data_IF_544894989007
#
_entry.id   IF_544894989007
#
_cell.length_a   1.000
_cell.length_b   1.000
_cell.length_c   1.000
_cell.angle_alpha   90.00
_cell.angle_beta   90.00
_cell.angle_gamma   90.00
#
_symmetry.space_group_name_H-M   'P 1'
#
loop_
_entity.id
_entity.type
_entity.pdbx_description
1 polymer ?
#
# COMPACT_ATOMS: atom_id res chain seq x y z
N UNK A 1 7.47 -8.33 3.68
CA UNK A 1 6.96 -8.29 2.51
C UNK A 1 7.87 -8.01 1.49
N UNK A 2 7.65 -8.50 0.55
CA UNK A 2 8.98 -8.64 -0.48
C UNK A 2 8.63 -7.95 -1.93
N UNK A 3 9.14 -7.29 -2.53
CA UNK A 3 8.71 -7.15 -3.77
C UNK A 3 8.75 -7.50 -4.91
N UNK A 4 7.91 -7.93 -5.67
CA UNK A 4 8.64 -8.34 -7.33
C UNK A 4 8.09 -7.16 -8.27
N UNK A 5 9.23 -7.13 -8.91
CA UNK A 5 9.34 -5.98 -9.91
C UNK A 5 9.66 -6.83 -11.28
N UNK A 6 8.72 -6.77 -12.52
CA UNK A 6 8.55 -6.86 -13.73
C UNK A 6 9.88 -5.81 -14.20
N UNK A 7 10.69 -5.81 -14.14
CA UNK A 7 11.94 -4.65 -15.13
C UNK A 7 11.63 -3.96 -16.08
N UNK A 8 10.75 -5.30 -17.35
CA UNK A 8 10.65 -5.23 -18.73
C UNK A 8 9.26 -4.48 -18.70
N UNK A 9 8.28 -4.53 -17.56
CA UNK A 9 7.36 -3.69 -17.59
C UNK A 9 7.04 -2.08 -16.78
N UNK A 10 8.38 -2.61 -15.99
CA UNK A 10 8.55 -1.09 -15.41
C UNK A 10 9.19 0.07 -15.99
N UNK A 11 10.53 -0.31 -16.14
CA UNK A 11 11.65 0.81 -17.13
C UNK A 11 10.78 1.52 -17.97
N UNK A 12 10.17 1.21 -18.73
CA UNK A 12 9.50 2.01 -19.90
C UNK A 12 8.74 2.82 -19.42
N UNK A 13 8.03 2.58 -18.49
CA UNK A 13 6.93 3.74 -17.39
C UNK A 13 7.42 4.88 -16.85
N UNK A 14 8.76 4.02 -16.16
CA UNK A 14 9.84 5.40 -15.42
C UNK A 14 10.50 6.14 -16.05
N UNK A 15 10.81 5.23 -17.47
CA UNK A 15 11.63 6.55 -18.71
C UNK A 15 10.66 6.93 -19.37
N UNK A 16 8.99 6.49 -19.76
CA UNK A 16 8.54 7.75 -20.23
C UNK A 16 8.26 8.91 -19.18
N UNK A 17 7.94 8.76 -17.91
CA UNK A 17 7.96 9.29 -17.12
C UNK A 17 8.88 10.65 -16.98
N UNK A 18 10.30 10.27 -17.13
CA UNK A 18 11.60 10.89 -17.22
C UNK A 18 11.40 11.93 -18.32
N UNK A 19 11.23 10.95 -19.77
CA UNK A 19 11.32 11.94 -20.82
C UNK A 19 10.41 12.96 -21.40
N UNK A 20 9.02 12.85 -20.07
CA UNK A 20 8.01 13.75 -19.98
C UNK A 20 8.44 15.47 -19.55
N UNK A 21 8.49 14.96 -18.08
CA UNK A 21 8.87 15.54 -17.24
C UNK A 21 10.38 16.31 -17.02
N UNK A 22 11.33 15.64 -17.34
CA UNK A 22 13.01 15.75 -17.00
C UNK A 22 13.13 15.40 -15.47
N UNK A 23 12.03 14.78 -14.67
CA UNK A 23 12.31 14.67 -13.36
C UNK A 23 12.97 13.26 -13.44
N UNK A 24 13.84 12.70 -12.07
CA UNK A 24 13.82 11.78 -11.98
C UNK A 24 12.85 10.93 -10.99
N UNK A 25 12.51 9.60 -11.33
CA UNK A 25 11.36 8.79 -10.42
C UNK A 25 12.24 7.30 -10.00
N UNK A 26 11.50 6.99 -9.02
CA UNK A 26 12.70 5.91 -8.42
C UNK A 26 11.16 5.30 -7.53
N UNK A 27 11.08 3.65 -7.66
CA UNK A 27 10.61 2.67 -6.78
C UNK A 27 11.58 2.42 -5.40
N UNK A 28 10.78 2.44 -4.33
CA UNK A 28 11.04 1.91 -3.33
C UNK A 28 10.06 0.70 -2.68
N UNK A 29 10.85 -0.06 -1.65
CA UNK A 29 9.97 -0.59 -0.94
C UNK A 29 9.82 -0.46 0.51
N UNK A 30 8.85 -1.35 0.92
CA UNK A 30 8.00 -0.96 2.44
C UNK A 30 9.74 -0.64 3.49
N UNK A 31 10.81 -1.42 3.41
CA UNK A 31 11.81 -0.49 4.34
C UNK A 31 12.45 0.16 3.60
N UNK A 32 11.97 1.24 2.63
CA UNK A 32 12.47 2.34 2.48
C UNK A 32 13.80 2.17 1.48
N UNK A 33 13.87 0.84 1.30
CA UNK A 33 15.48 0.85 -0.14
C UNK A 33 14.88 1.29 -1.39
N UNK A 34 15.67 1.55 -2.07
CA UNK A 34 15.90 2.26 -3.36
C UNK A 34 15.64 0.70 -4.18
N UNK A 35 14.94 0.30 -4.94
CA UNK A 35 14.65 -0.86 -5.57
C UNK A 35 14.69 -0.83 -7.03
N UNK A 36 14.31 0.42 -7.99
CA UNK A 36 14.29 0.78 -9.25
C UNK A 36 14.06 2.33 -9.24
N UNK A 37 15.17 2.84 -10.34
CA UNK A 37 15.17 3.88 -10.60
C UNK A 37 14.95 4.25 -11.54
N UNK A 38 14.71 5.83 -12.59
CA UNK A 38 14.87 6.29 -14.16
C UNK A 38 15.22 7.82 -14.26
N UNK A 39 16.10 8.78 -14.04
CA UNK A 39 17.92 7.67 -14.48
C UNK A 39 17.95 7.07 -13.16
N UNK A 40 18.98 5.87 -13.35
CA UNK A 40 20.03 5.45 -12.42
C UNK A 40 20.44 6.36 -11.29
N UNK A 41 20.73 7.26 -11.90
CA UNK A 41 21.64 8.30 -10.90
C UNK A 41 20.92 8.71 -10.38
N UNK A 42 21.13 9.13 -9.24
CA UNK A 42 21.04 10.68 -8.74
C UNK A 42 21.81 12.26 -9.39
N UNK A 43 21.09 13.21 -9.20
CA UNK A 43 21.81 14.33 -9.29
C UNK A 43 23.12 14.68 -8.91
N UNK A 44 24.12 15.53 -9.31
CA UNK A 44 25.47 15.75 -8.55
C UNK A 44 25.24 16.14 -7.08
N UNK A 45 24.33 17.32 -6.87
CA UNK A 45 24.14 17.82 -5.59
C UNK A 45 23.75 16.34 -4.68
N UNK A 46 22.80 15.87 -5.16
CA UNK A 46 21.85 14.65 -4.07
C UNK A 46 23.23 13.58 -3.80
N UNK A 47 24.02 13.34 -4.84
CA UNK A 47 25.38 12.05 -4.57
C UNK A 47 26.35 12.84 -3.45
N UNK A 48 27.10 14.64 -3.57
CA UNK A 48 27.21 14.97 -2.95
C UNK A 48 26.89 14.76 -1.37
N UNK A 49 25.71 15.34 -1.24
CA UNK A 49 24.73 14.97 0.32
C UNK A 49 25.28 13.73 1.16
N UNK A 50 25.11 13.22 0.21
CA UNK A 50 24.44 11.41 0.51
C UNK A 50 26.00 10.49 0.85
N UNK A 51 27.51 11.40 0.34
CA UNK A 51 29.04 11.14 0.83
C UNK A 51 29.19 11.20 1.98
N UNK A 52 28.88 12.51 2.74
CA UNK A 52 29.16 12.67 4.17
C UNK A 52 27.67 12.05 4.94
N UNK A 53 28.51 11.32 6.11
CA UNK A 53 27.16 10.85 6.41
C UNK A 53 26.38 11.81 7.57
N UNK A 54 26.58 12.81 8.03
CA UNK A 54 25.16 13.76 8.75
C UNK A 54 24.24 14.00 7.75
N UNK A 55 24.75 14.58 6.22
CA UNK A 55 23.91 14.66 5.40
C UNK A 55 23.30 13.84 5.23
N UNK A 56 23.72 12.67 4.47
CA UNK A 56 22.61 10.99 4.27
C UNK A 56 21.85 11.08 5.58
N UNK A 57 21.99 10.77 6.98
CA UNK A 57 21.45 10.51 7.63
C UNK A 57 20.01 11.85 7.60
N UNK A 58 20.04 13.04 7.55
CA UNK A 58 18.47 14.27 7.37
C UNK A 58 18.48 13.74 5.83
N UNK A 59 18.98 13.55 4.72
CA UNK A 59 18.63 12.62 3.23
C UNK A 59 17.35 11.67 3.90
N UNK A 60 18.04 10.68 4.71
CA UNK A 60 17.04 9.36 5.21
C UNK A 60 15.90 9.68 5.63
N UNK A 61 16.13 10.56 7.01
CA UNK A 61 14.95 10.86 7.50
C UNK A 61 14.00 12.06 6.98
N UNK A 62 14.08 13.05 6.06
CA UNK A 62 13.14 13.63 5.30
C UNK A 62 12.70 11.92 4.59
N UNK A 63 13.19 11.54 4.02
CA UNK A 63 12.63 10.80 2.85
C UNK A 63 11.67 9.54 4.20
N UNK A 64 11.94 9.15 4.74
CA UNK A 64 11.07 8.30 5.71
C UNK A 64 9.76 8.82 6.57
N UNK A 65 10.51 10.26 6.82
CA UNK A 65 9.03 10.82 7.14
C UNK A 65 7.80 11.43 6.36
N UNK A 66 8.47 11.53 5.09
CA UNK A 66 7.44 11.41 3.86
C UNK A 66 6.66 10.07 3.55
N UNK A 67 7.51 8.99 3.45
CA UNK A 67 7.00 7.81 3.51
C UNK A 67 5.94 7.52 4.09
N UNK A 68 6.15 7.57 5.74
CA UNK A 68 4.90 7.38 6.83
C UNK A 68 4.03 8.19 6.94
N UNK A 69 4.27 9.67 6.10
CA UNK A 69 2.59 10.26 5.90
C UNK A 69 1.95 9.83 4.91
N UNK A 70 2.73 9.83 3.51
CA UNK A 70 2.27 9.12 2.43
C UNK A 70 1.18 7.96 2.63
N UNK A 71 1.61 7.04 3.59
CA UNK A 71 1.19 5.79 3.88
C UNK A 71 0.13 5.58 5.16
N UNK A 72 0.11 6.35 5.91
CA UNK A 72 -0.85 7.10 7.00
C UNK A 72 -2.58 7.55 6.11
N UNK A 73 -1.91 8.28 5.14
CA UNK A 73 -3.01 9.03 4.26
C UNK A 73 -3.37 8.26 3.24
N UNK A 74 -2.78 7.42 2.47
CA UNK A 74 -2.73 6.60 1.34
C UNK A 74 -3.07 7.86 0.04
N UNK A 75 -2.28 8.57 -0.01
CA UNK A 75 -2.64 9.73 -0.67
C UNK A 75 -0.87 10.74 -1.32
N UNK A 76 -0.93 10.99 -1.86
CA UNK A 76 -0.16 11.80 -2.76
C UNK A 76 0.35 12.79 -1.93
N UNK A 77 1.84 13.26 -1.46
CA UNK A 77 2.64 13.89 -0.55
C UNK A 77 3.73 14.89 -1.34
N UNK A 78 3.75 15.49 -1.48
CA UNK A 78 4.91 16.52 -2.06
C UNK A 78 5.68 17.57 -0.32
N UNK A 79 7.11 18.05 -0.73
CA UNK A 79 7.52 18.18 0.37
C UNK A 79 8.72 18.86 0.26
N UNK A 80 8.96 19.79 0.54
CA UNK A 80 10.46 20.36 0.58
C UNK A 80 11.78 19.29 1.12
N UNK A 81 12.82 18.46 1.19
CA UNK A 81 13.68 17.97 1.58
C UNK A 81 14.49 18.49 2.43
N UNK A 82 15.37 17.88 3.51
CA UNK A 82 16.19 18.63 4.36
C UNK A 82 17.38 19.86 3.82
N UNK A 83 17.76 19.77 2.30
CA UNK A 83 18.39 20.50 1.34
C UNK A 83 18.12 21.64 0.75
N UNK A 84 16.05 21.42 0.81
CA UNK A 84 15.69 22.37 0.10
C UNK A 84 15.25 22.31 -1.23
N UNK A 85 15.00 20.65 -1.50
CA UNK A 85 14.78 20.42 -3.18
C UNK A 85 13.65 20.10 -2.85
N UNK A 86 12.71 19.96 -3.94
CA UNK A 86 11.06 19.18 -3.58
C UNK A 86 11.25 18.00 -4.18
N UNK A 87 10.27 17.33 -3.32
CA UNK A 87 10.10 15.92 -3.88
C UNK A 87 8.66 15.98 -3.72
N UNK A 88 8.22 14.27 -4.20
CA UNK A 88 7.00 14.07 -3.73
C UNK A 88 6.98 12.18 -3.83
N UNK A 89 6.06 12.00 -2.93
CA UNK A 89 6.23 10.39 -2.10
C UNK A 89 4.44 9.93 -2.85
N UNK A 90 4.13 8.65 -3.46
CA UNK A 90 3.46 8.33 -3.73
C UNK A 90 2.77 6.89 -3.06
N UNK A 91 1.96 6.06 -2.32
CA UNK A 91 2.15 4.66 -1.96
C UNK A 91 2.07 3.97 -2.92
N UNK A 92 2.10 3.01 -3.25
CA UNK A 92 1.86 1.47 -4.15
C UNK A 92 1.11 0.76 -3.50
N UNK A 93 -0.42 0.78 -3.70
CA UNK A 93 -1.36 0.02 -3.01
C UNK A 93 -2.28 -1.09 -3.47
N UNK A 94 -1.32 -2.47 -3.23
CA UNK A 94 -2.24 -3.83 -3.75
C UNK A 94 -2.73 -4.42 -2.66
N UNK A 95 -4.32 -4.52 -3.40
CA UNK A 95 -5.07 -5.39 -2.12
C UNK A 95 -5.26 -4.78 -1.03
N UNK A 96 -5.70 -3.12 -0.81
CA UNK A 96 -5.59 -2.42 0.26
C UNK A 96 -4.57 -2.13 0.97
N UNK A 97 -3.29 -2.95 0.98
CA UNK A 97 -2.10 -2.49 1.45
C UNK A 97 -1.17 -2.16 0.80
N UNK A 98 -0.54 -1.00 1.69
CA UNK A 98 0.48 -0.41 0.64
C UNK A 98 1.90 -1.57 0.83
N UNK A 99 2.50 -1.77 -0.43
CA UNK A 99 3.30 -2.82 -1.02
C UNK A 99 4.68 -2.08 -1.20
N UNK A 100 4.80 -0.55 -1.19
CA UNK A 100 5.96 0.32 -1.21
C UNK A 100 5.74 1.63 -1.91
N UNK A 101 6.48 2.39 -2.37
CA UNK A 101 6.49 3.72 -2.74
C UNK A 101 7.36 4.13 -4.15
N UNK A 102 5.93 4.90 -4.52
CA UNK A 102 6.96 5.76 -6.10
C UNK A 102 7.19 6.97 -5.43
N UNK A 103 8.46 7.49 -5.84
CA UNK A 103 8.82 8.72 -5.41
C UNK A 103 9.38 9.78 -6.70
N UNK A 104 9.08 10.85 -6.76
CA UNK A 104 9.93 11.95 -7.88
C UNK A 104 10.56 12.92 -6.97
N UNK A 105 11.71 13.38 -7.75
CA UNK A 105 12.15 14.04 -6.66
C UNK A 105 13.60 15.15 -7.49
N UNK A 106 13.86 15.38 -6.63
CA UNK A 106 15.32 16.63 -6.89
C UNK A 106 15.40 17.62 -8.13
N UNK A 107 14.00 18.25 -7.61
CA UNK A 107 13.58 19.15 -8.42
C UNK A 107 13.66 21.25 -7.75
N UNK A 108 14.26 21.90 -8.31
CA UNK A 108 14.01 22.98 -8.22
C UNK A 108 12.55 23.95 -8.03
N UNK A 109 12.09 24.55 -7.38
CA UNK A 109 10.93 25.64 -7.38
C UNK A 109 11.73 26.99 -8.17
N UNK A 110 12.79 27.32 -6.99
CA UNK A 110 13.19 28.40 -6.75
C UNK A 110 14.46 28.93 -7.44
N UNK A 111 14.44 30.14 -8.81
CA UNK A 111 14.99 30.08 -9.84
C UNK A 111 16.35 31.01 -8.93
N UNK A 112 16.43 31.62 -7.49
CA UNK A 112 17.16 32.19 -7.24
C UNK A 112 18.13 31.60 -6.36
N UNK A 113 18.17 30.11 -6.17
CA UNK A 113 18.61 29.28 -5.25
C UNK A 113 19.34 28.55 -6.22
N UNK A 114 21.22 28.52 -6.39
CA UNK A 114 21.80 27.88 -7.32
C UNK A 114 22.55 26.53 -6.85
N UNK A 115 21.41 25.33 -7.33
CA UNK A 115 22.13 24.03 -7.08
C UNK A 115 23.01 23.46 -7.93
N UNK A 116 23.18 22.09 -8.66
CA UNK A 116 23.78 21.75 -9.46
C UNK A 116 23.10 22.02 -10.62
N UNK A 117 23.68 21.97 -11.91
CA UNK A 117 23.26 22.11 -13.51
C UNK A 117 21.87 21.36 -13.99
N UNK A 118 22.40 20.04 -13.05
CA UNK A 118 21.53 18.90 -13.25
C UNK A 118 20.34 18.75 -12.57
N UNK A 119 19.71 19.37 -11.48
CA UNK A 119 18.81 19.98 -11.15
C UNK A 119 17.61 20.89 -11.89
N UNK A 120 16.46 20.18 -12.51
CA UNK A 120 15.88 20.68 -13.34
C UNK A 120 14.88 21.87 -12.18
N UNK A 121 14.54 23.09 -12.77
CA UNK A 121 14.23 23.92 -12.53
C UNK A 121 12.44 23.66 -12.67
N UNK A 122 11.53 24.06 -11.70
CA UNK A 122 9.87 23.20 -12.48
C UNK A 122 9.26 24.71 -11.63
N UNK A 123 8.31 25.40 -12.32
CA UNK A 123 6.93 25.82 -11.92
C UNK A 123 6.13 25.04 -10.92
N UNK A 124 5.11 25.73 -10.26
CA UNK A 124 4.48 25.32 -8.95
C UNK A 124 3.53 23.84 -9.87
N UNK A 125 3.06 24.37 -10.30
CA UNK A 125 2.21 23.82 -11.85
C UNK A 125 2.90 22.71 -13.11
N UNK A 126 4.09 22.92 -13.30
CA UNK A 126 4.45 22.13 -13.76
C UNK A 126 4.78 20.68 -12.48
N UNK A 127 5.29 20.76 -11.16
CA UNK A 127 5.08 19.95 -10.21
C UNK A 127 3.98 19.25 -9.87
N UNK A 128 2.66 19.70 -9.62
CA UNK A 128 1.47 19.67 -9.61
C UNK A 128 1.38 18.49 -10.58
N UNK A 129 1.27 19.33 -12.07
CA UNK A 129 0.87 18.14 -13.27
C UNK A 129 1.86 17.00 -13.11
N UNK A 130 3.00 16.86 -12.86
CA UNK A 130 3.96 15.85 -12.80
C UNK A 130 3.60 14.93 -11.54
N UNK A 131 3.08 15.28 -10.44
CA UNK A 131 2.44 14.60 -9.59
C UNK A 131 1.21 13.99 -9.62
N UNK A 132 0.40 14.24 -10.46
CA UNK A 132 -0.36 13.71 -11.11
C UNK A 132 -0.42 12.98 -12.10
N UNK A 133 0.55 12.72 -13.04
CA UNK A 133 1.00 12.04 -13.71
C UNK A 133 1.73 10.20 -13.03
N UNK A 134 2.59 10.84 -11.85
CA UNK A 134 2.54 9.82 -10.79
C UNK A 134 1.91 9.19 -10.12
N UNK A 135 0.99 10.14 -9.96
CA UNK A 135 -0.39 9.34 -9.36
C UNK A 135 -0.75 8.12 -10.45
N UNK A 136 -1.10 8.55 -11.61
CA UNK A 136 -1.63 7.44 -12.56
C UNK A 136 -0.82 6.35 -13.36
N UNK A 137 0.72 6.70 -13.42
CA UNK A 137 1.82 5.61 -13.34
C UNK A 137 1.62 4.80 -12.04
N UNK A 138 1.27 5.08 -10.59
CA UNK A 138 1.25 4.40 -9.50
C UNK A 138 0.00 3.12 -9.88
N UNK A 139 -1.22 3.67 -10.19
CA UNK A 139 -1.83 2.91 -10.84
C UNK A 139 -1.66 1.73 -11.71
N UNK A 140 -1.13 2.62 -12.64
CA UNK A 140 -0.87 1.52 -14.06
C UNK A 140 0.13 0.45 -13.80
N UNK A 141 1.40 0.66 -12.87
CA UNK A 141 2.40 -0.56 -12.76
C UNK A 141 2.17 -1.48 -11.81
N UNK A 142 1.06 -1.36 -11.11
CA UNK A 142 0.13 -1.90 -10.32
C UNK A 142 -0.38 -2.97 -11.01
N UNK A 143 -1.65 -2.34 -12.05
CA UNK A 143 -2.50 -3.08 -12.88
C UNK A 143 -2.01 -3.38 -14.28
N UNK A 144 -0.75 -3.57 -14.51
CA UNK A 144 0.43 -4.15 -15.67
C UNK A 144 0.93 -5.18 -14.73
N UNK A 145 1.11 -5.71 -13.28
CA UNK A 145 1.94 -5.90 -12.91
C UNK A 145 3.23 -6.17 -12.68
N UNK A 146 3.39 -4.85 -13.19
CA UNK A 146 4.82 -4.15 -12.98
C UNK A 146 5.91 -4.41 -11.96
N UNK A 147 4.96 -4.31 -10.81
CA UNK A 147 5.32 -4.06 -9.68
C UNK A 147 3.81 -4.88 -8.67
N UNK A 148 4.44 -5.81 -8.17
CA UNK A 148 3.35 -6.32 -7.32
C UNK A 148 4.13 -7.19 -5.71
N UNK A 149 3.52 -7.22 -5.16
CA UNK A 149 3.80 -8.09 -3.35
C UNK A 149 4.20 -9.35 -3.96
N UNK A 150 5.23 -9.51 -3.65
CA UNK A 150 5.78 -10.89 -3.31
C UNK A 150 4.73 -12.15 -2.40
N UNK A 151 3.78 -12.14 -3.02
CA UNK A 151 2.95 -13.18 -2.35
C UNK A 151 3.46 -14.74 -2.33
N UNK A 152 3.67 -15.11 -0.91
CA UNK A 152 4.28 -16.34 -0.41
C UNK A 152 3.28 -16.91 -0.89
N UNK A 153 3.47 -18.11 -1.56
CA UNK A 153 2.56 -19.06 -2.34
C UNK A 153 1.54 -19.47 -0.74
N UNK A 154 2.20 -19.62 0.29
CA UNK A 154 1.31 -19.96 1.60
C UNK A 154 0.61 -18.77 1.93
N UNK A 155 0.48 -17.45 1.96
CA UNK A 155 -0.14 -16.78 2.19
C UNK A 155 -1.32 -16.71 0.95
N UNK A 156 -1.23 -16.63 0.10
CA UNK A 156 -2.49 -17.00 -1.29
C UNK A 156 -3.21 -18.00 -0.63
N UNK A 157 -2.15 -19.47 -0.41
CA UNK A 157 -3.30 -20.80 0.12
C UNK A 157 -3.84 -20.21 1.08
N UNK A 158 -3.38 -19.75 2.56
CA UNK A 158 -4.17 -19.13 3.42
C UNK A 158 -5.41 -18.17 3.18
N UNK A 159 -5.01 -17.24 2.60
CA UNK A 159 -5.99 -16.29 2.32
C UNK A 159 -7.64 -17.19 1.23
N UNK A 160 -7.18 -17.62 0.58
CA UNK A 160 -8.11 -19.02 -0.23
C UNK A 160 -8.51 -19.74 0.92
N UNK A 161 -8.24 -20.38 1.89
CA UNK A 161 -8.75 -21.25 2.89
C UNK A 161 -9.67 -20.37 3.65
N UNK A 162 -8.98 -19.80 4.18
CA UNK A 162 -10.00 -18.55 5.24
C UNK A 162 -11.06 -18.23 4.26
N UNK A 163 -11.09 -17.70 3.20
CA UNK A 163 -12.51 -17.05 2.56
C UNK A 163 -13.71 -18.21 2.12
N UNK A 164 -13.19 -19.43 1.87
CA UNK A 164 -13.65 -21.09 0.95
C UNK A 164 -14.73 -20.95 2.38
N UNK A 165 -13.78 -21.01 3.64
CA UNK A 165 -14.22 -21.88 4.83
C UNK A 165 -15.03 -20.38 6.01
N UNK A 166 -15.53 -19.41 6.01
CA UNK A 166 -15.43 -18.76 6.48
C UNK A 166 -16.73 -18.83 6.95
N UNK A 167 -17.55 -19.75 6.82
CA UNK A 167 -18.81 -20.30 7.70
C UNK A 167 -18.30 -21.66 8.84
N UNK A 168 -17.33 -22.05 8.64
CA UNK A 168 -16.55 -22.96 9.15
C UNK A 168 -16.03 -22.84 10.87
N UNK A 169 -15.61 -23.49 11.36
CA UNK A 169 -14.60 -23.57 13.02
C UNK A 169 -13.63 -22.91 12.56
N UNK A 170 -13.22 -21.76 11.79
CA UNK A 170 -11.69 -20.91 11.87
C UNK A 170 -10.96 -21.31 13.11
N UNK A 171 -11.06 -21.94 14.27
CA UNK A 171 -9.93 -21.91 15.38
C UNK A 171 -8.61 -21.91 14.91
N UNK A 172 -7.60 -21.15 15.61
CA UNK A 172 -6.25 -21.57 15.35
C UNK A 172 -5.84 -22.94 15.38
N UNK A 173 -6.65 -23.85 16.05
CA UNK A 173 -5.91 -25.17 16.11
C UNK A 173 -6.53 -25.79 14.58
N UNK A 174 -7.31 -25.53 13.92
CA UNK A 174 -8.54 -26.03 13.27
C UNK A 174 -7.22 -25.67 11.86
N UNK A 175 -6.60 -24.54 11.75
CA UNK A 175 -6.47 -23.46 10.76
C UNK A 175 -4.66 -24.13 10.58
N UNK A 176 -4.58 -24.29 12.01
CA UNK A 176 -2.78 -24.66 11.37
C UNK A 176 -2.78 -26.13 11.47
N UNK A 177 -3.73 -27.19 11.47
CA UNK A 177 -3.86 -28.43 11.51
C UNK A 177 -4.47 -28.48 9.59
N UNK A 178 -5.49 -27.63 9.25
CA UNK A 178 -5.48 -27.52 7.63
C UNK A 178 -4.43 -27.18 6.50
N UNK A 179 -3.55 -25.87 7.22
CA UNK A 179 -2.32 -25.79 6.48
C UNK A 179 -1.33 -26.20 7.01
N UNK A 180 -1.48 -27.27 7.54
CA UNK A 180 0.04 -28.07 8.36
C UNK A 180 1.32 -26.86 8.62
N UNK A 181 0.81 -25.79 9.46
CA UNK A 181 2.17 -24.92 10.08
C UNK A 181 1.59 -25.48 11.54
N UNK A 182 2.70 -24.77 12.27
CA UNK A 182 2.54 -24.58 13.94
C UNK A 182 1.74 -23.29 13.95
N UNK A 183 1.52 -22.89 15.25
CA UNK A 183 0.74 -21.78 15.69
C UNK A 183 1.67 -20.65 15.83
N UNK A 184 2.82 -20.59 15.60
CA UNK A 184 4.04 -19.40 16.07
C UNK A 184 4.19 -18.69 14.49
N UNK A 185 4.09 -19.84 13.54
CA UNK A 185 4.08 -19.27 11.92
C UNK A 185 2.87 -18.78 11.60
N UNK A 186 1.66 -19.34 12.28
CA UNK A 186 0.08 -18.38 11.90
C UNK A 186 0.43 -17.17 12.58
N UNK A 187 0.57 -17.19 13.52
CA UNK A 187 0.76 -15.94 14.37
C UNK A 187 1.76 -14.81 13.77
N UNK A 188 2.95 -15.26 13.14
CA UNK A 188 3.92 -14.50 12.58
C UNK A 188 3.47 -13.77 11.62
N UNK A 189 3.09 -15.22 10.73
CA UNK A 189 2.66 -14.25 9.58
C UNK A 189 1.16 -13.67 9.20
N UNK A 190 0.48 -13.54 10.59
CA UNK A 190 -0.28 -12.66 10.93
C UNK A 190 -0.01 -11.06 10.79
N UNK A 191 1.11 -11.06 12.06
CA UNK A 191 1.12 -10.03 12.20
C UNK A 191 2.27 -9.17 11.35
N UNK A 192 2.92 -10.13 10.49
CA UNK A 192 4.15 -9.92 9.59
C UNK A 192 3.05 -8.63 8.43
N UNK A 193 1.94 -9.79 7.62
CA UNK A 193 1.35 -9.87 6.86
C UNK A 193 0.46 -8.78 6.57
N UNK A 194 -0.72 -8.79 7.89
CA UNK A 194 -1.82 -8.50 7.72
C UNK A 194 -1.81 -7.02 8.91
N UNK A 195 -0.92 -7.23 9.42
CA UNK A 195 -0.60 -6.26 10.84
C UNK A 195 -1.50 -6.36 12.06
N UNK A 196 -2.30 -7.60 11.73
CA UNK A 196 -3.67 -8.02 13.14
C UNK A 196 -3.36 -9.36 13.12
N UNK A 197 -3.79 -9.45 14.41
CA UNK A 197 -4.12 -11.19 14.45
C UNK A 197 -5.30 -11.90 13.83
N UNK A 198 -5.14 -12.51 13.54
CA UNK A 198 -5.40 -13.98 12.84
C UNK A 198 -7.05 -13.81 12.84
N UNK A 199 -7.84 -13.96 14.52
CA UNK A 199 -9.11 -13.63 15.16
C UNK A 199 -9.71 -12.32 14.49
N UNK A 200 -8.91 -11.43 14.42
CA UNK A 200 -9.05 -9.71 14.09
C UNK A 200 -9.60 -10.08 12.31
N UNK A 201 -8.29 -10.74 11.85
CA UNK A 201 -8.46 -10.78 10.08
C UNK A 201 -9.83 -11.56 9.62
N UNK A 202 -10.12 -12.46 10.43
CA UNK A 202 -11.16 -13.42 9.94
C UNK A 202 -12.61 -12.79 10.28
N UNK A 203 -12.61 -11.98 11.31
CA UNK A 203 -13.66 -10.61 11.45
C UNK A 203 -14.18 -10.13 10.84
N UNK A 204 -12.69 -9.58 10.06
CA UNK A 204 -12.63 -8.49 9.11
C UNK A 204 -13.39 -9.39 8.09
N UNK A 205 -12.73 -10.10 7.54
CA UNK A 205 -13.45 -11.40 6.21
C UNK A 205 -15.21 -11.34 6.43
N UNK A 206 -15.32 -12.23 7.38
CA UNK A 206 -16.41 -12.35 8.10
C UNK A 206 -17.47 -11.14 7.43
N UNK A 207 -17.08 -9.71 8.05
CA UNK A 207 -17.98 -8.75 7.67
C UNK A 207 -17.98 -8.25 6.60
N UNK A 208 -17.02 -8.21 5.73
CA UNK A 208 -16.84 -7.96 4.50
C UNK A 208 -17.79 -9.11 3.55
N UNK A 209 -17.83 -10.59 3.89
CA UNK A 209 -18.82 -11.30 3.15
C UNK A 209 -20.53 -10.87 3.61
N UNK A 210 -20.49 -10.33 4.69
CA UNK A 210 -21.63 -10.20 5.34
C UNK A 210 -22.16 -8.99 4.62
N UNK A 211 -21.58 -7.73 4.09
CA UNK A 211 -21.58 -6.58 3.52
C UNK A 211 -22.44 -6.87 1.63
N UNK A 212 -21.74 -8.06 1.52
CA UNK A 212 -22.00 -8.32 0.16
C UNK A 212 -22.75 -9.10 -0.01
N UNK A 213 -23.30 -10.20 1.16
CA UNK A 213 -24.81 -10.76 1.23
C UNK A 213 -25.88 -9.96 1.36
N UNK A 214 -25.61 -9.15 2.29
CA UNK A 214 -26.81 -7.85 2.86
C UNK A 214 -27.09 -7.00 1.27
N UNK A 215 -26.54 -6.80 0.24
CA UNK A 215 -26.69 -6.40 -0.77
C UNK A 215 -27.26 -7.07 -1.99
N UNK A 216 -26.32 -8.13 -2.09
CA UNK A 216 -26.90 -8.90 -3.00
C UNK A 216 -28.17 -10.04 -3.14
N UNK A 217 -28.84 -10.30 -1.52
CA UNK A 217 -29.69 -11.36 -0.86
C UNK A 217 -30.82 -10.65 -0.51
N UNK A 218 -32.04 -10.99 -0.51
CA UNK A 218 -32.75 -10.92 0.58
C UNK A 218 -33.06 -11.82 1.82
N UNK A 219 -31.78 -12.42 2.01
CA UNK A 219 -31.61 -13.32 3.36
C UNK A 219 -32.12 -12.71 4.69
N UNK A 220 -32.76 -12.80 5.59
CA UNK A 220 -32.64 -12.34 6.98
C UNK A 220 -31.85 -12.06 7.27
N UNK A 221 -31.45 -11.12 8.17
CA UNK A 221 -30.08 -10.54 8.66
C UNK A 221 -29.70 -11.67 9.91
N UNK A 222 -30.43 -12.79 10.40
CA UNK A 222 -29.86 -13.60 10.90
C UNK A 222 -29.19 -14.70 9.99
N UNK A 223 -30.13 -15.17 9.41
CA UNK A 223 -29.42 -16.44 8.14
C UNK A 223 -27.79 -15.71 7.25
N UNK A 224 -27.60 -14.68 7.16
CA UNK A 224 -26.65 -13.91 6.72
C UNK A 224 -25.40 -14.26 7.79
N UNK A 225 -25.33 -13.79 9.47
CA UNK A 225 -24.54 -13.67 9.84
C UNK A 225 -24.24 -14.91 10.24
N UNK A 226 -25.26 -16.40 10.35
CA UNK A 226 -24.91 -17.96 9.97
C UNK A 226 -24.00 -18.32 9.12
N UNK A 227 -24.12 -17.70 7.74
CA UNK A 227 -23.67 -18.31 6.60
C UNK A 227 -22.22 -17.54 6.15
N UNK A 228 -21.92 -16.55 7.24
CA UNK A 228 -20.51 -16.03 7.35
C UNK A 228 -19.82 -16.33 8.78
N UNK A 229 -20.42 -17.22 8.96
CA UNK A 229 -19.83 -17.77 10.39
C UNK A 229 -19.95 -17.48 11.64
N UNK A 230 -20.89 -16.38 12.03
CA UNK A 230 -21.26 -16.14 13.66
C UNK A 230 -22.36 -16.87 14.09
N UNK A 231 -21.90 -17.65 15.02
CA UNK A 231 -23.23 -18.16 15.97
C UNK A 231 -24.12 -17.64 16.97
N UNK A 232 -23.05 -16.45 17.10
CA UNK A 232 -24.50 -15.85 17.84
C UNK A 232 -24.76 -14.43 16.90
N UNK A 233 -25.99 -14.54 16.65
CA UNK A 233 -26.67 -13.29 16.13
C UNK A 233 -26.50 -12.27 17.11
N UNK A 234 -26.73 -12.12 18.14
CA UNK A 234 -26.32 -10.51 18.68
C UNK A 234 -25.30 -10.51 18.74
N UNK A 235 -23.89 -11.30 19.00
CA UNK A 235 -22.04 -10.49 18.40
C UNK A 235 -22.21 -10.62 17.18
N UNK A 236 -22.81 -10.73 16.22
CA UNK A 236 -22.65 -10.44 15.33
C UNK A 236 -22.94 -8.95 15.16
N UNK A 237 -24.90 -8.57 15.49
CA UNK A 237 -24.90 -7.03 14.81
C UNK A 237 -24.38 -6.41 15.84
N UNK A 238 -23.69 -6.59 16.81
CA UNK A 238 -22.25 -6.04 17.68
C UNK A 238 -21.42 -5.65 16.90
N UNK A 239 -20.58 -7.02 16.24
CA UNK A 239 -19.79 -6.58 15.72
C UNK A 239 -19.92 -5.79 14.32
N UNK A 240 -20.52 -6.32 13.75
CA UNK A 240 -21.26 -5.28 12.32
C UNK A 240 -21.22 -4.11 12.50
N UNK A 241 -22.15 -3.41 14.39
CA UNK A 241 -22.72 -2.04 14.01
C UNK A 241 -21.16 -1.19 14.09
N UNK A 242 -19.85 -2.33 14.91
CA UNK A 242 -18.86 -1.59 15.15
C UNK A 242 -17.64 -1.68 13.84
N UNK A 243 -17.66 -1.98 13.02
CA UNK A 243 -16.74 -2.16 11.68
C UNK A 243 -17.53 -1.76 11.07
N UNK A 244 -18.98 -1.64 10.63
CA UNK A 244 -19.50 -0.68 9.75
C UNK A 244 -20.06 0.74 9.99
N UNK A 245 -20.09 1.19 11.70
CA UNK A 245 -20.87 1.86 11.74
C UNK A 245 -21.95 2.09 11.70
N UNK A 246 -22.54 1.44 11.35
CA UNK A 246 -24.23 1.23 12.04
C UNK A 246 -24.69 -0.07 11.41
N UNK A 247 -26.20 -0.45 12.14
CA UNK A 247 -26.62 -1.90 12.17
C UNK A 247 -26.38 -2.31 10.59
N UNK A 248 -26.79 -3.93 10.66
CA UNK A 248 -26.73 -4.46 9.35
C UNK A 248 -28.17 -4.60 8.61
N UNK A 249 -29.30 -4.23 9.12
CA UNK A 249 -30.76 -3.86 8.83
C UNK A 249 -30.40 -2.85 8.18
N UNK A 250 -30.06 -1.56 8.27
CA UNK A 250 -29.90 -0.33 8.14
C UNK A 250 -28.82 -0.54 7.30
N UNK A 251 -27.84 -0.57 7.00
CA UNK A 251 -26.74 -0.81 5.67
C UNK A 251 -27.36 -1.37 4.73
N UNK A 252 -28.48 -2.60 4.63
CA UNK A 252 -28.99 -3.43 3.50
C UNK A 252 -29.97 -2.05 3.15
N UNK A 253 -30.76 -1.56 3.69
CA UNK A 253 -31.55 -0.39 3.34
C UNK A 253 -30.80 0.99 2.49
N UNK A 254 -29.74 0.96 3.05
CA UNK A 254 -28.93 2.25 2.49
C UNK A 254 -28.42 1.63 0.73
N UNK A 255 -27.95 0.59 0.99
CA UNK A 255 -26.98 -0.27 -0.02
C UNK A 255 -27.46 -0.99 -1.63
N UNK A 256 -29.29 -0.74 -1.04
CA UNK A 256 -30.09 -1.31 -2.52
C UNK A 256 -30.43 0.24 -3.29
#
# INVERSE_FOLDING_TARGET
>A
MRLEVNAKELEPILKDFHILTGIRIVLFDISYREIYSYPKESCSFCRKMKENSDTRTLCDESDKASFEKCSENKELFIYHCHAGLIEATMPLIDQGSVIGYMMFGQISDNPLRTYAADIPLKSPEQIEAAAKIMEACTFYVIYKNAVSAKRDNFILNMDRFLKEHLSEDLSVSNITKELGISKTKLYDTCNDYYGVSISKHIKELRIAAAKTLLRETDYPVSRVASEVGFDDYNYFCRVFKKEVGMPAKKYRNTSK
#
